data_IF_311945775920
#
_entry.id   IF_311945775920
#
_cell.length_a   1.000
_cell.length_b   1.000
_cell.length_c   1.000
_cell.angle_alpha   90.00
_cell.angle_beta   90.00
_cell.angle_gamma   90.00
#
_symmetry.space_group_name_H-M   'P 1'
#
loop_
_entity.id
_entity.type
_entity.pdbx_description
1 polymer ?
#
# COMPACT_ATOMS: atom_id res chain seq x y z
N UNK A 1 -6.40 9.90 -26.40
CA UNK A 1 -5.22 9.79 -26.67
C UNK A 1 -5.86 7.93 -27.28
N UNK A 2 -4.60 8.10 -28.68
CA UNK A 2 -4.67 6.37 -29.04
C UNK A 2 -3.20 5.46 -28.40
N UNK A 3 -3.43 4.46 -28.80
CA UNK A 3 -2.66 3.33 -28.56
C UNK A 3 -0.93 3.89 -28.92
N UNK A 4 -0.44 4.00 -29.66
CA UNK A 4 -0.08 4.12 -30.96
C UNK A 4 0.88 5.44 -29.99
N UNK A 5 0.63 6.63 -30.10
CA UNK A 5 0.91 8.09 -28.77
C UNK A 5 1.18 7.35 -28.05
N UNK A 6 0.52 6.52 -26.89
CA UNK A 6 0.91 6.15 -25.56
C UNK A 6 2.28 5.15 -25.65
N UNK A 7 2.36 4.63 -26.57
CA UNK A 7 3.75 3.82 -27.11
C UNK A 7 4.62 4.61 -27.33
N UNK A 8 4.61 5.50 -27.81
CA UNK A 8 5.51 6.33 -27.95
C UNK A 8 6.09 7.71 -27.03
N UNK A 9 5.20 8.15 -26.38
CA UNK A 9 5.07 8.77 -25.03
C UNK A 9 5.90 7.58 -23.64
N UNK A 10 5.51 6.36 -23.52
CA UNK A 10 6.05 5.99 -22.67
C UNK A 10 7.51 5.21 -23.23
N UNK A 11 7.65 5.03 -24.26
CA UNK A 11 8.95 4.74 -25.14
C UNK A 11 10.39 5.55 -24.26
N UNK A 12 9.57 6.73 -24.72
CA UNK A 12 10.12 7.79 -24.92
C UNK A 12 10.91 8.72 -23.35
N UNK A 13 9.57 7.51 -22.11
CA UNK A 13 10.36 7.93 -21.09
C UNK A 13 10.59 7.05 -20.09
N UNK A 14 10.90 5.41 -21.12
CA UNK A 14 11.56 4.10 -20.56
C UNK A 14 13.17 3.92 -20.54
N UNK A 15 13.74 5.85 -19.99
CA UNK A 15 15.21 5.54 -20.13
C UNK A 15 15.57 6.81 -18.92
N UNK A 16 16.80 6.35 -18.04
CA UNK A 16 16.66 6.87 -17.03
C UNK A 16 16.96 8.52 -17.01
N UNK A 17 17.88 9.22 -17.68
CA UNK A 17 17.88 10.35 -17.98
C UNK A 17 17.13 11.60 -18.97
N UNK A 18 16.14 10.55 -19.61
CA UNK A 18 14.66 11.16 -20.11
C UNK A 18 13.59 11.93 -18.91
N UNK A 19 13.69 10.82 -18.13
CA UNK A 19 12.20 10.49 -17.04
C UNK A 19 13.22 11.14 -16.33
N UNK A 20 14.32 11.81 -15.90
CA UNK A 20 14.75 12.92 -14.67
C UNK A 20 14.42 14.18 -15.46
N UNK A 21 15.12 14.67 -16.45
CA UNK A 21 14.61 15.22 -17.33
C UNK A 21 13.35 15.59 -17.26
N UNK A 22 12.63 14.92 -17.64
CA UNK A 22 10.66 15.32 -17.74
C UNK A 22 10.56 15.28 -15.95
N UNK A 23 10.93 14.40 -15.03
CA UNK A 23 10.83 15.29 -13.54
C UNK A 23 10.74 16.17 -12.72
N UNK A 24 12.25 16.93 -13.57
CA UNK A 24 12.37 18.07 -13.60
C UNK A 24 11.52 19.04 -13.98
N UNK A 25 11.13 18.88 -15.56
CA UNK A 25 10.10 19.99 -15.82
C UNK A 25 8.80 19.96 -15.11
N UNK A 26 8.25 18.90 -15.27
CA UNK A 26 7.38 18.33 -14.22
C UNK A 26 6.74 19.28 -12.95
N UNK A 27 7.90 19.26 -11.73
CA UNK A 27 8.40 20.51 -10.56
C UNK A 27 8.53 22.00 -11.04
N UNK A 28 8.72 21.92 -12.00
CA UNK A 28 8.80 23.21 -13.14
C UNK A 28 7.38 23.84 -13.37
N UNK A 29 6.67 23.62 -13.76
CA UNK A 29 5.16 23.73 -14.03
C UNK A 29 5.39 24.67 -15.37
N UNK A 30 4.53 25.18 -15.74
CA UNK A 30 4.32 25.65 -16.97
C UNK A 30 5.34 26.99 -17.23
N UNK A 31 5.99 27.15 -16.09
CA UNK A 31 7.13 28.16 -15.79
C UNK A 31 8.35 27.85 -16.74
N UNK A 32 8.54 26.01 -16.41
CA UNK A 32 9.45 25.33 -17.38
C UNK A 32 11.10 26.05 -16.66
N UNK A 33 12.07 25.40 -17.72
CA UNK A 33 13.44 25.70 -17.41
C UNK A 33 14.34 25.99 -18.70
N UNK A 34 15.44 26.61 -18.44
CA UNK A 34 16.02 27.17 -19.50
C UNK A 34 16.93 26.13 -19.58
N UNK A 35 17.35 25.39 -20.66
CA UNK A 35 18.29 24.14 -20.69
C UNK A 35 19.79 24.11 -20.08
N UNK A 36 20.38 25.43 -19.75
CA UNK A 36 21.29 25.30 -18.98
C UNK A 36 20.76 24.78 -17.72
N UNK A 37 19.61 25.16 -16.82
CA UNK A 37 19.54 24.97 -15.91
C UNK A 37 18.87 23.24 -15.43
N UNK A 38 18.41 22.45 -16.84
CA UNK A 38 18.06 21.11 -17.00
C UNK A 38 19.18 20.40 -17.07
N UNK A 39 20.35 20.94 -17.92
CA UNK A 39 21.45 20.38 -18.00
C UNK A 39 22.49 20.13 -16.44
N UNK A 40 22.02 21.24 -15.86
CA UNK A 40 23.06 21.04 -14.02
C UNK A 40 22.11 20.44 -13.43
N UNK A 41 20.64 20.68 -13.43
CA UNK A 41 19.77 19.78 -12.70
C UNK A 41 19.92 18.03 -12.74
N UNK A 42 20.42 17.86 -14.13
CA UNK A 42 20.40 16.46 -14.50
C UNK A 42 22.03 15.79 -14.68
N UNK A 43 22.92 16.79 -14.47
CA UNK A 43 24.18 16.20 -14.68
C UNK A 43 24.66 16.01 -16.11
N UNK A 44 23.94 16.63 -16.95
CA UNK A 44 24.21 15.98 -18.36
C UNK A 44 24.89 17.22 -19.25
N UNK A 45 25.22 16.85 -20.32
CA UNK A 45 26.44 17.41 -20.89
C UNK A 45 25.44 18.46 -21.89
N UNK A 46 25.27 19.50 -22.55
CA UNK A 46 24.61 20.32 -23.55
C UNK A 46 24.30 19.40 -24.63
N UNK A 47 25.20 18.21 -25.26
CA UNK A 47 24.68 17.88 -26.75
C UNK A 47 23.80 16.55 -25.91
N UNK A 48 23.81 15.92 -25.12
CA UNK A 48 23.39 15.15 -24.55
C UNK A 48 22.22 15.22 -23.90
N UNK A 49 22.17 16.68 -23.29
CA UNK A 49 20.46 16.99 -22.75
C UNK A 49 19.65 17.48 -24.13
N UNK A 50 20.51 18.07 -25.16
CA UNK A 50 20.19 18.33 -26.54
C UNK A 50 19.48 17.27 -27.35
N UNK A 51 19.75 15.99 -27.31
CA UNK A 51 19.42 14.72 -27.73
C UNK A 51 18.06 14.40 -27.00
N UNK A 52 18.04 14.28 -25.39
CA UNK A 52 16.88 13.54 -24.78
C UNK A 52 15.79 14.64 -25.10
N UNK A 53 16.08 15.63 -25.23
CA UNK A 53 15.14 16.96 -25.31
C UNK A 53 14.23 17.03 -26.76
N UNK A 54 15.45 17.11 -27.67
CA UNK A 54 14.57 16.25 -29.06
C UNK A 54 13.38 15.00 -28.87
N UNK A 55 14.03 13.80 -28.12
CA UNK A 55 13.03 12.86 -27.90
C UNK A 55 11.98 13.42 -27.85
N UNK A 56 12.04 13.96 -26.05
CA UNK A 56 10.72 13.65 -25.53
C UNK A 56 10.09 14.87 -26.14
N UNK A 57 10.56 16.31 -27.34
CA UNK A 57 9.19 16.73 -27.77
C UNK A 57 9.09 16.17 -28.89
N UNK A 58 9.91 15.03 -29.92
CA UNK A 58 8.80 14.12 -31.25
C UNK A 58 8.04 13.10 -30.28
N UNK A 59 8.22 12.68 -28.40
CA UNK A 59 7.07 12.22 -28.36
C UNK A 59 5.90 13.32 -27.63
N UNK A 60 6.13 14.78 -28.41
CA UNK A 60 5.15 15.34 -27.51
C UNK A 60 5.15 15.87 -25.76
N UNK A 61 5.78 14.84 -24.96
CA UNK A 61 5.95 15.28 -23.99
C UNK A 61 6.83 16.85 -23.07
N UNK A 62 7.34 16.85 -24.34
CA UNK A 62 7.80 18.82 -23.58
C UNK A 62 7.77 19.38 -24.85
N UNK A 63 7.46 20.49 -24.68
CA UNK A 63 6.90 21.89 -24.94
C UNK A 63 8.26 22.72 -24.66
N UNK A 64 8.87 23.43 -26.07
CA UNK A 64 9.25 24.83 -25.56
C UNK A 64 9.06 25.74 -26.15
N UNK A 65 9.55 26.95 -25.42
CA UNK A 65 9.09 28.75 -26.22
C UNK A 65 10.70 29.22 -25.72
N UNK A 66 10.46 30.47 -26.72
CA UNK A 66 11.48 31.37 -26.72
C UNK A 66 11.79 32.29 -25.72
N UNK A 67 12.23 32.60 -24.64
CA UNK A 67 12.47 33.56 -23.84
C UNK A 67 13.90 34.30 -24.47
N UNK A 68 13.55 35.33 -24.89
CA UNK A 68 14.97 36.53 -25.47
C UNK A 68 15.85 35.38 -26.07
N UNK A 69 16.92 35.52 -25.50
CA UNK A 69 18.22 34.59 -25.65
C UNK A 69 18.24 33.20 -25.62
N UNK A 70 17.21 32.38 -24.55
CA UNK A 70 16.88 31.12 -24.47
C UNK A 70 15.71 30.25 -24.46
N UNK A 71 16.03 29.18 -24.86
CA UNK A 71 14.66 28.50 -24.79
C UNK A 71 14.28 27.68 -23.51
N UNK A 72 13.09 28.04 -23.46
CA UNK A 72 12.33 27.78 -21.98
C UNK A 72 11.83 26.60 -22.32
N UNK A 73 11.87 24.79 -21.69
CA UNK A 73 11.58 24.11 -21.71
C UNK A 73 10.27 23.50 -20.89
N UNK A 74 9.16 23.31 -21.19
CA UNK A 74 8.17 22.58 -20.27
C UNK A 74 7.62 21.73 -20.21
N UNK A 75 7.18 20.58 -19.47
CA UNK A 75 6.22 19.16 -19.68
C UNK A 75 4.90 19.96 -20.30
N UNK A 76 4.16 18.96 -21.69
CA UNK A 76 3.40 19.29 -22.20
C UNK A 76 2.10 18.60 -20.99
N UNK A 77 1.64 19.41 -19.96
CA UNK A 77 0.66 19.22 -19.29
C UNK A 77 -0.61 18.83 -20.14
N UNK A 78 -1.30 19.04 -21.30
CA UNK A 78 -2.17 18.31 -21.66
C UNK A 78 -1.95 16.95 -22.33
N UNK A 79 -1.11 16.73 -22.52
CA UNK A 79 -0.42 15.43 -23.25
C UNK A 79 -0.40 14.39 -21.83
N UNK A 80 0.17 15.10 -20.72
CA UNK A 80 0.22 14.01 -19.55
C UNK A 80 -0.83 13.61 -19.29
N UNK A 81 -1.53 14.86 -18.95
CA UNK A 81 -3.24 14.93 -18.63
C UNK A 81 -4.01 13.14 -19.46
N UNK A 82 -3.91 13.58 -20.72
CA UNK A 82 -4.62 12.76 -21.78
C UNK A 82 -3.43 11.19 -21.14
N UNK A 83 -2.45 10.75 -21.45
CA UNK A 83 -1.78 9.61 -21.03
C UNK A 83 -1.79 9.10 -19.49
N UNK A 84 -2.31 10.01 -18.36
CA UNK A 84 -2.79 9.45 -17.25
C UNK A 84 -4.19 8.94 -17.39
N UNK A 85 -4.91 9.40 -18.45
CA UNK A 85 -6.30 9.11 -18.49
C UNK A 85 -6.48 7.89 -19.68
N UNK A 86 -5.52 7.38 -20.51
CA UNK A 86 -5.67 6.48 -21.09
C UNK A 86 -5.15 5.03 -20.16
N UNK A 87 -4.01 5.28 -19.41
CA UNK A 87 -3.35 4.28 -18.70
C UNK A 87 -4.41 3.82 -17.68
N UNK A 88 -5.32 5.29 -16.84
CA UNK A 88 -6.15 4.87 -16.09
C UNK A 88 -7.40 4.04 -16.43
N UNK A 89 -7.97 4.46 -17.63
CA UNK A 89 -8.86 3.49 -18.35
C UNK A 89 -8.37 2.03 -18.49
N UNK A 90 -7.14 1.91 -19.20
CA UNK A 90 -6.55 0.98 -19.35
C UNK A 90 -6.23 -0.04 -18.21
N UNK A 91 -5.93 0.54 -17.27
CA UNK A 91 -5.52 -0.32 -15.69
C UNK A 91 -6.33 -0.49 -14.68
N UNK A 92 -7.67 -0.11 -15.46
CA UNK A 92 -9.22 -0.30 -14.41
C UNK A 92 -9.58 -1.31 -14.81
N UNK A 93 -10.01 -1.55 -13.68
CA UNK A 93 -10.34 -3.63 -13.86
C UNK A 93 -11.39 -2.97 -14.49
N UNK A 94 -11.68 -4.54 -15.18
CA UNK A 94 -13.52 -4.27 -15.75
C UNK A 94 -14.68 -4.45 -15.06
N UNK A 95 -14.58 -4.02 -14.03
CA UNK A 95 -15.30 -3.91 -12.81
C UNK A 95 -15.06 -2.87 -12.23
N UNK A 96 -14.87 -0.92 -12.74
CA UNK A 96 -15.24 -0.61 -11.56
C UNK A 96 -15.55 1.20 -12.56
N UNK A 97 -16.94 1.25 -12.71
CA UNK A 97 -17.31 3.03 -13.16
C UNK A 97 -17.58 3.46 -12.17
N UNK A 98 -17.29 4.78 -11.98
CA UNK A 98 -18.10 5.95 -11.24
C UNK A 98 -16.94 6.41 -10.09
N UNK A 99 -16.49 8.02 -10.86
CA UNK A 99 -15.33 8.99 -10.33
C UNK A 99 -16.39 10.33 -9.57
N UNK A 100 -15.62 10.46 -8.66
CA UNK A 100 -15.65 11.98 -8.65
C UNK A 100 -16.37 12.03 -6.61
N UNK A 101 -15.71 12.67 -5.97
CA UNK A 101 -16.08 13.73 -4.88
C UNK A 101 -17.12 13.32 -3.72
N UNK A 102 -16.22 12.53 -2.39
CA UNK A 102 -16.93 12.28 -1.16
C UNK A 102 -16.25 12.80 0.18
N UNK A 103 -16.79 13.28 0.64
CA UNK A 103 -16.39 13.93 2.14
C UNK A 103 -15.55 12.86 3.30
N UNK A 104 -14.47 13.62 3.82
CA UNK A 104 -13.97 12.16 4.55
C UNK A 104 -14.45 11.71 5.88
N UNK A 105 -15.64 10.92 5.88
CA UNK A 105 -15.05 9.56 7.07
C UNK A 105 -16.11 8.75 7.04
N UNK A 106 -16.91 8.73 5.93
CA UNK A 106 -18.11 8.10 5.71
C UNK A 106 -17.95 6.55 5.21
N UNK A 107 -16.72 6.86 4.30
CA UNK A 107 -16.24 6.04 2.71
C UNK A 107 -15.50 5.38 3.33
N UNK A 108 -14.90 5.53 4.39
CA UNK A 108 -13.26 4.75 4.54
C UNK A 108 -13.80 3.52 5.19
N UNK A 109 -13.47 2.23 5.60
CA UNK A 109 -13.40 1.02 6.25
C UNK A 109 -12.39 1.26 6.81
N UNK A 110 -13.30 0.92 8.02
CA UNK A 110 -12.83 0.74 9.75
C UNK A 110 -12.18 -0.66 10.07
N UNK A 111 -10.88 -1.54 10.20
CA UNK A 111 -10.61 -3.12 10.10
C UNK A 111 -9.68 -3.14 11.35
N UNK A 112 -10.21 -3.93 12.79
CA UNK A 112 -9.01 -3.75 13.75
C UNK A 112 -8.25 -5.26 13.16
N UNK A 113 -6.99 -5.41 13.35
CA UNK A 113 -6.43 -6.22 13.43
C UNK A 113 -5.64 -6.57 14.75
N UNK A 114 -6.17 -8.03 15.56
CA UNK A 114 -6.46 -8.78 17.19
C UNK A 114 -5.14 -9.55 17.12
N UNK A 115 -3.99 -9.25 17.74
CA UNK A 115 -2.72 -10.35 17.93
C UNK A 115 -2.80 -10.86 19.29
N UNK A 116 -2.16 -11.73 19.77
CA UNK A 116 -1.41 -11.91 21.16
C UNK A 116 -1.00 -10.80 21.99
N UNK A 117 0.39 -10.22 21.72
CA UNK A 117 0.85 -9.18 22.36
C UNK A 117 1.08 -8.00 21.41
N UNK A 118 -0.43 -7.03 20.23
CA UNK A 118 0.25 -6.54 19.49
C UNK A 118 2.07 -5.85 18.89
N UNK A 119 2.47 -6.91 18.95
CA UNK A 119 3.61 -6.81 18.83
C UNK A 119 4.95 -7.02 17.35
N UNK A 120 4.33 -8.06 16.64
CA UNK A 120 4.58 -8.36 15.48
C UNK A 120 3.19 -8.51 14.22
N UNK A 121 2.76 -9.71 13.97
CA UNK A 121 1.47 -9.60 13.16
C UNK A 121 0.82 -9.19 13.03
N UNK A 122 0.43 -8.21 13.97
CA UNK A 122 -0.91 -7.33 13.88
C UNK A 122 -0.32 -5.85 13.67
N UNK A 123 0.73 -5.76 14.19
CA UNK A 123 1.43 -4.67 13.56
C UNK A 123 1.34 -4.68 12.15
N UNK A 124 1.75 -5.61 11.31
CA UNK A 124 2.44 -5.50 10.37
C UNK A 124 1.34 -5.77 9.52
N UNK A 125 0.23 -6.13 9.69
CA UNK A 125 -1.18 -6.30 9.06
C UNK A 125 -1.72 -4.56 8.77
N UNK A 126 -1.84 -3.79 10.29
CA UNK A 126 -2.43 -2.58 10.19
C UNK A 126 -1.02 -1.88 9.21
N UNK A 127 -0.10 -1.96 9.02
CA UNK A 127 0.90 -1.16 8.46
C UNK A 127 0.12 -1.38 6.74
N UNK A 128 0.27 -2.73 6.14
CA UNK A 128 -0.27 -3.37 5.12
C UNK A 128 -1.31 -2.57 4.92
N UNK A 129 -2.35 -2.86 5.33
CA UNK A 129 -3.77 -2.80 4.91
C UNK A 129 -3.44 -0.65 4.73
N UNK A 130 -2.87 -0.06 5.98
CA UNK A 130 -3.05 1.30 5.57
C UNK A 130 -2.34 1.67 4.48
N UNK A 131 -1.33 1.07 3.61
CA UNK A 131 -0.43 0.97 2.50
C UNK A 131 -1.29 1.10 1.17
N UNK A 132 -1.73 -0.50 1.44
CA UNK A 132 -2.56 -1.05 0.00
C UNK A 132 -3.97 -0.29 0.15
N UNK A 133 -4.27 -0.32 1.26
CA UNK A 133 -6.11 0.41 1.53
C UNK A 133 -6.24 1.79 0.26
N UNK A 134 -5.12 2.86 0.93
CA UNK A 134 -5.48 3.77 -0.15
C UNK A 134 -6.21 5.26 0.37
N UNK A 135 -6.24 5.08 1.79
CA UNK A 135 -7.66 5.63 1.74
C UNK A 135 -8.52 5.29 2.19
N UNK A 136 -9.08 4.16 1.79
CA UNK A 136 -10.51 3.62 1.33
C UNK A 136 -10.54 2.66 2.72
N UNK A 137 -9.38 2.18 3.58
CA UNK A 137 -9.15 1.88 4.71
C UNK A 137 -8.58 2.17 5.60
N UNK A 138 -9.39 2.33 6.97
CA UNK A 138 -8.48 2.43 7.89
C UNK A 138 -8.19 1.51 9.20
N UNK A 139 -6.86 0.92 9.45
CA UNK A 139 -6.72 0.10 9.93
C UNK A 139 -5.88 0.23 11.59
N UNK A 140 -6.55 -0.55 12.26
CA UNK A 140 -6.26 -0.59 13.64
C UNK A 140 -5.62 -1.28 13.68
N UNK A 141 -4.81 -1.59 14.57
CA UNK A 141 -4.27 -3.34 15.56
C UNK A 141 -4.25 -3.16 17.25
N UNK A 142 -4.51 -4.08 17.66
CA UNK A 142 -4.42 -4.54 19.00
C UNK A 142 -4.08 -5.91 19.53
N UNK A 143 -3.48 -6.25 21.08
CA UNK A 143 -3.08 -6.98 21.59
C UNK A 143 -3.98 -7.49 22.55
N UNK A 144 -4.68 -9.01 22.98
CA UNK A 144 -5.01 -9.46 24.11
C UNK A 144 -4.47 -9.19 25.18
N UNK A 145 -3.28 -9.74 25.23
CA UNK A 145 -2.22 -9.77 26.10
C UNK A 145 -0.91 -7.87 25.53
N UNK A 146 -1.57 -7.29 25.67
CA UNK A 146 -0.29 -6.49 24.48
C UNK A 146 1.19 -6.53 25.52
N UNK A 147 1.70 -6.47 25.25
CA UNK A 147 3.36 -6.13 25.17
C UNK A 147 4.18 -4.79 25.75
N UNK A 148 3.01 -3.71 25.12
CA UNK A 148 3.75 -2.59 25.03
C UNK A 148 5.25 -2.07 24.38
N UNK A 149 5.59 -2.59 23.75
CA UNK A 149 6.99 -2.96 23.17
C UNK A 149 6.32 -3.53 21.22
N UNK A 150 6.83 -2.75 20.72
CA UNK A 150 7.20 -3.43 18.75
C UNK A 150 8.15 -4.18 18.42
N UNK A 151 7.94 -5.18 17.95
CA UNK A 151 9.17 -6.16 17.83
C UNK A 151 10.13 -5.47 16.63
N UNK A 152 11.25 -5.30 16.91
CA UNK A 152 12.51 -4.48 16.58
C UNK A 152 12.59 -5.12 14.59
N UNK A 153 12.10 -6.62 15.07
CA UNK A 153 12.44 -7.30 13.55
C UNK A 153 11.41 -7.21 12.64
N UNK A 154 10.10 -6.50 13.10
CA UNK A 154 8.96 -6.51 12.24
C UNK A 154 9.03 -5.42 11.85
N UNK A 155 9.46 -4.81 12.19
CA UNK A 155 9.63 -2.91 11.98
C UNK A 155 10.80 -2.88 11.13
N UNK A 156 11.70 -4.00 10.97
CA UNK A 156 12.92 -3.88 10.04
C UNK A 156 12.20 -4.53 8.57
N UNK A 157 11.51 -5.85 9.01
CA UNK A 157 10.96 -6.45 7.62
C UNK A 157 9.95 -5.18 7.10
N UNK A 158 9.26 -4.63 7.60
CA UNK A 158 8.09 -3.84 6.79
C UNK A 158 8.88 -2.93 5.96
N UNK A 159 10.18 -2.08 6.93
CA UNK A 159 10.95 -1.41 6.08
C UNK A 159 11.62 -2.04 4.93
N UNK A 160 12.12 -2.88 4.95
CA UNK A 160 13.01 -3.69 3.77
C UNK A 160 11.65 -4.09 2.73
N UNK A 161 10.56 -4.12 2.81
CA UNK A 161 9.88 -4.42 1.81
C UNK A 161 8.62 -3.25 1.32
N UNK A 162 9.31 -2.38 2.39
CA UNK A 162 8.56 -0.94 1.70
C UNK A 162 7.65 -0.64 1.97
N UNK A 163 7.01 -1.35 3.62
CA UNK A 163 5.78 -0.68 3.70
C UNK A 163 6.64 0.01 5.19
N UNK A 164 5.64 1.49 5.61
CA UNK A 164 5.73 2.37 6.97
C UNK A 164 5.87 1.81 8.05
N UNK A 165 6.69 1.77 8.87
CA UNK A 165 7.13 1.07 10.28
C UNK A 165 7.18 2.29 11.67
N UNK A 166 7.13 3.70 11.27
CA UNK A 166 7.65 4.10 12.30
C UNK A 166 6.51 4.63 13.15
N UNK A 167 5.44 4.98 12.35
CA UNK A 167 3.92 5.10 13.32
C UNK A 167 3.69 4.12 14.35
N UNK A 168 3.97 2.48 14.45
CA UNK A 168 3.73 1.16 14.81
C UNK A 168 3.49 1.56 16.62
N UNK A 169 2.93 1.13 16.84
CA UNK A 169 2.74 1.49 18.63
C UNK A 169 1.73 0.09 18.68
N UNK A 170 2.32 -0.57 19.97
CA UNK A 170 2.15 -1.59 20.74
C UNK A 170 1.01 -1.11 21.72
N UNK A 171 -0.72 -1.35 21.57
CA UNK A 171 -1.88 -0.86 22.27
C UNK A 171 -2.79 -2.10 22.97
N UNK A 172 -3.39 -1.72 23.47
CA UNK A 172 -4.57 -2.87 24.40
C UNK A 172 -5.50 -2.78 22.99
N UNK A 173 -6.19 -4.52 23.50
CA UNK A 173 -7.60 -4.34 22.75
C UNK A 173 -8.55 -3.94 23.62
N UNK A 174 -8.73 -3.45 24.91
CA UNK A 174 -9.41 -2.68 25.68
C UNK A 174 -9.81 -1.00 24.86
N UNK A 175 -8.88 -0.56 24.41
CA UNK A 175 -8.66 1.00 23.79
C UNK A 175 -9.92 0.55 22.46
N UNK A 176 -10.44 -0.16 21.84
CA UNK A 176 -11.38 -0.63 21.15
C UNK A 176 -12.57 -1.24 20.84
N UNK A 177 -12.28 -2.08 22.25
CA UNK A 177 -13.62 -2.58 22.69
C UNK A 177 -14.62 -1.70 23.61
N UNK A 178 -13.74 -0.53 24.02
CA UNK A 178 -14.94 0.77 24.27
C UNK A 178 -16.20 0.71 23.35
N UNK A 179 -17.18 1.17 24.14
CA UNK A 179 -18.66 1.18 22.90
C UNK A 179 -17.90 2.26 21.78
N UNK A 180 -17.14 3.65 22.46
CA UNK A 180 -17.80 4.46 21.21
C UNK A 180 -16.48 4.05 20.62
N UNK A 181 -15.50 3.42 20.49
CA UNK A 181 -14.34 2.99 19.71
C UNK A 181 -15.01 1.82 18.86
N UNK A 182 -15.35 0.37 19.19
CA UNK A 182 -15.88 -0.38 18.78
C UNK A 182 -17.51 -0.04 17.89
N UNK A 183 -18.04 0.93 18.33
CA UNK A 183 -19.35 1.58 17.14
C UNK A 183 -18.79 2.01 15.80
N UNK A 184 -17.42 2.25 15.60
CA UNK A 184 -17.04 2.82 14.08
C UNK A 184 -16.48 1.65 13.39
N UNK A 185 -16.21 0.81 13.99
CA UNK A 185 -16.07 -0.59 13.37
C UNK A 185 -16.37 -1.47 12.73
N UNK A 186 -15.92 -1.62 11.40
CA UNK A 186 -16.61 -2.37 10.06
C UNK A 186 -16.30 -3.87 10.14
N UNK A 187 -15.05 -4.53 10.53
CA UNK A 187 -14.45 -5.56 10.49
C UNK A 187 -13.08 -5.56 11.19
N UNK A 188 -13.35 -6.91 12.20
CA UNK A 188 -12.03 -7.51 12.98
C UNK A 188 -11.78 -8.50 12.31
N UNK A 189 -10.33 -8.40 12.33
CA UNK A 189 -9.69 -9.64 12.06
C UNK A 189 -8.44 -10.30 13.06
N UNK A 190 -8.84 -11.51 13.41
CA UNK A 190 -7.92 -12.06 14.31
C UNK A 190 -6.82 -12.87 13.73
N UNK A 191 -5.15 -12.27 14.06
CA UNK A 191 -4.18 -12.90 13.44
C UNK A 191 -3.37 -14.48 14.03
N UNK A 192 -4.04 -14.50 15.08
CA UNK A 192 -3.29 -15.51 16.32
C UNK A 192 -4.87 -16.60 17.13
N UNK A 193 -3.98 -17.60 17.05
CA UNK A 193 -5.32 -18.54 17.71
C UNK A 193 -5.95 -17.69 19.17
N UNK A 194 -4.62 -17.59 20.18
CA UNK A 194 -5.19 -16.62 21.54
C UNK A 194 -6.47 -15.67 20.89
N UNK A 195 -6.58 -15.25 20.09
CA UNK A 195 -6.99 -13.69 19.43
C UNK A 195 -8.52 -14.55 19.49
N UNK A 196 -8.46 -15.64 18.36
CA UNK A 196 -9.62 -16.50 18.11
C UNK A 196 -11.24 -16.11 19.06
N UNK A 197 -10.60 -15.94 20.14
CA UNK A 197 -12.10 -16.39 21.22
C UNK A 197 -12.58 -14.84 21.46
N UNK A 198 -12.32 -13.70 20.85
CA UNK A 198 -13.11 -12.28 20.79
C UNK A 198 -14.30 -12.59 20.52
N UNK A 199 -15.49 -12.00 21.02
CA UNK A 199 -16.84 -12.13 20.57
C UNK A 199 -17.09 -10.92 19.80
N UNK A 200 -17.18 -10.59 18.92
CA UNK A 200 -17.18 -9.29 18.18
C UNK A 200 -18.84 -9.28 18.03
N UNK A 201 -19.73 -9.91 18.23
CA UNK A 201 -21.19 -10.26 18.43
C UNK A 201 -21.56 -9.32 19.61
N UNK A 202 -20.83 -8.90 20.79
CA UNK A 202 -21.30 -8.22 21.81
C UNK A 202 -20.70 -7.21 21.64
N UNK A 203 -19.48 -6.43 20.77
CA UNK A 203 -19.12 -5.40 20.49
C UNK A 203 -20.37 -3.92 19.65
N UNK A 204 -20.93 -2.85 20.20
CA UNK A 204 -21.35 -1.94 19.33
C UNK A 204 -20.89 -1.98 17.63
N UNK A 205 -21.89 -1.29 16.74
CA UNK A 205 -21.87 -1.39 15.91
C UNK A 205 -21.56 -3.37 14.68
N UNK A 206 -21.23 -4.28 15.45
CA UNK A 206 -21.46 -5.83 15.59
C UNK A 206 -20.18 -5.77 14.15
N UNK A 207 -19.07 -5.61 14.27
CA UNK A 207 -17.98 -5.60 12.96
C UNK A 207 -18.28 -7.29 12.79
N UNK A 208 -18.30 -7.01 11.26
CA UNK A 208 -17.94 -8.84 10.82
C UNK A 208 -16.12 -9.43 11.16
N UNK A 209 -16.31 -10.39 11.55
CA UNK A 209 -15.03 -11.04 11.87
C UNK A 209 -14.65 -12.38 11.25
N UNK A 210 -13.38 -11.93 10.94
CA UNK A 210 -12.56 -12.66 10.28
C UNK A 210 -11.32 -13.44 11.04
N UNK A 211 -10.92 -14.65 11.04
CA UNK A 211 -9.82 -15.08 11.45
C UNK A 211 -8.96 -16.04 10.53
N UNK A 212 -7.63 -15.10 10.84
CA UNK A 212 -6.76 -15.36 9.63
C UNK A 212 -5.00 -15.89 10.45
N UNK A 213 -5.05 -17.32 11.11
CA UNK A 213 -4.29 -17.54 11.95
C UNK A 213 -2.86 -17.56 10.94
N UNK A 214 -1.70 -17.14 11.50
CA UNK A 214 -0.01 -16.49 11.19
C UNK A 214 0.51 -17.58 12.14
N UNK A 215 2.33 -18.14 11.39
CA UNK A 215 2.54 -18.27 12.29
C UNK A 215 3.91 -17.45 13.30
N UNK A 216 3.25 -17.72 14.82
CA UNK A 216 4.10 -16.71 15.98
C UNK A 216 5.13 -16.65 15.71
N UNK A 217 5.88 -15.72 15.10
CA UNK A 217 7.38 -15.75 15.19
C UNK A 217 8.30 -15.29 16.29
N UNK A 218 7.56 -14.93 17.71
CA UNK A 218 7.45 -14.77 18.61
C UNK A 218 8.55 -15.53 19.44
N UNK A 219 7.62 -17.00 19.20
CA UNK A 219 8.05 -18.25 19.66
C UNK A 219 9.10 -18.99 19.15
N UNK A 220 9.82 -18.78 18.18
CA UNK A 220 10.75 -19.46 17.29
C UNK A 220 12.33 -19.42 17.58
N UNK A 221 12.25 -20.66 18.52
CA UNK A 221 13.96 -20.42 18.63
C UNK A 221 14.90 -21.03 17.94
N UNK A 222 15.82 -20.23 17.61
CA UNK A 222 16.57 -20.23 15.81
C UNK A 222 17.77 -19.10 15.59
N UNK A 223 18.35 -19.04 14.61
CA UNK A 223 19.16 -17.84 14.13
C UNK A 223 18.57 -16.91 14.14
N UNK A 224 18.91 -15.83 13.61
CA UNK A 224 18.62 -14.67 13.53
C UNK A 224 18.16 -14.63 12.01
N UNK A 225 18.39 -15.11 10.78
CA UNK A 225 18.53 -15.86 9.78
C UNK A 225 17.06 -16.33 9.54
N UNK A 226 16.84 -17.45 10.37
CA UNK A 226 15.93 -18.27 10.29
C UNK A 226 14.58 -17.49 11.13
N UNK A 227 14.82 -16.81 12.30
CA UNK A 227 13.60 -15.84 12.89
C UNK A 227 13.30 -14.82 11.58
N UNK A 228 13.59 -14.47 11.22
CA UNK A 228 13.85 -13.66 9.84
C UNK A 228 12.94 -13.87 9.15
N UNK A 229 13.07 -14.92 8.36
CA UNK A 229 12.68 -15.88 7.32
C UNK A 229 11.02 -16.36 7.52
N UNK A 230 11.22 -16.97 9.16
CA UNK A 230 9.41 -16.54 9.35
C UNK A 230 8.72 -15.79 9.18
N UNK A 231 9.40 -14.35 10.12
CA UNK A 231 8.46 -13.52 9.78
C UNK A 231 8.36 -12.38 8.25
N UNK A 232 9.07 -12.90 7.28
CA UNK A 232 9.19 -12.41 6.24
C UNK A 232 8.14 -13.48 5.56
N UNK A 233 7.67 -14.75 6.01
CA UNK A 233 7.02 -16.01 5.78
C UNK A 233 5.57 -15.12 6.05
N UNK A 234 5.72 -14.68 6.98
CA UNK A 234 4.50 -13.98 7.78
C UNK A 234 4.07 -13.16 6.98
N UNK A 235 4.80 -11.88 6.76
CA UNK A 235 4.67 -10.52 6.05
C UNK A 235 3.79 -10.83 4.53
N UNK A 236 4.27 -11.68 4.04
CA UNK A 236 4.06 -12.26 2.60
C UNK A 236 2.61 -12.96 2.37
N UNK A 237 2.39 -13.78 3.47
CA UNK A 237 0.70 -14.52 3.60
C UNK A 237 0.40 -13.44 4.05
N UNK A 238 0.32 -12.03 4.98
CA UNK A 238 -0.53 -10.98 5.04
C UNK A 238 -0.75 -10.39 4.19
N UNK A 239 0.16 -10.04 3.21
CA UNK A 239 0.52 -8.77 2.13
C UNK A 239 -0.65 -9.60 0.76
N UNK A 240 -0.47 -11.16 0.80
CA UNK A 240 -1.40 -12.06 -0.51
C UNK A 240 -2.93 -11.68 0.15
N UNK A 241 -3.44 -12.04 1.71
CA UNK A 241 -4.28 -11.83 2.18
C UNK A 241 -5.17 -10.34 2.04
N UNK A 242 -4.54 -9.46 2.26
CA UNK A 242 -4.67 -8.02 2.12
C UNK A 242 -5.35 -7.68 1.00
N UNK A 243 -4.18 -8.06 0.23
CA UNK A 243 -4.25 -7.65 -1.33
C UNK A 243 -5.73 -8.23 -1.48
N UNK A 244 -6.06 -9.16 -1.55
CA UNK A 244 -6.95 -9.75 -1.66
C UNK A 244 -8.33 -9.51 -1.18
N UNK A 245 -8.59 -9.39 -0.01
CA UNK A 245 -9.51 -8.49 1.06
C UNK A 245 -9.99 -6.90 0.15
N UNK A 246 -8.75 -6.24 -0.02
CA UNK A 246 -8.76 -4.62 -0.68
C UNK A 246 -9.30 -4.69 -1.94
N UNK A 247 -9.23 -6.08 -2.45
CA UNK A 247 -9.74 -5.99 -3.93
C UNK A 247 -11.45 -6.54 -3.72
N UNK A 248 -12.02 -6.61 -2.65
CA UNK A 248 -13.03 -7.17 -2.70
C UNK A 248 -14.13 -5.68 -2.86
N UNK A 249 -15.60 -5.70 -2.86
CA UNK A 249 -16.43 -4.95 -3.54
C UNK A 249 -17.22 -4.49 -1.89
N UNK A 250 -16.64 -4.61 -1.13
CA UNK A 250 -17.06 -4.72 0.93
C UNK A 250 -18.22 -4.13 0.69
N UNK A 251 -18.34 -2.77 0.29
CA UNK A 251 -19.71 -2.23 0.52
C UNK A 251 -20.90 -2.80 -0.23
N UNK A 252 -20.91 -3.24 -1.32
CA UNK A 252 -21.87 -4.28 -1.86
C UNK A 252 -22.32 -5.62 -1.00
N UNK A 253 -21.41 -5.83 -0.10
CA UNK A 253 -21.55 -7.33 0.27
C UNK A 253 -22.20 -7.21 1.48
N UNK A 254 -23.44 -8.15 1.70
CA UNK A 254 -23.98 -8.43 3.10
C UNK A 254 -23.41 -8.40 4.11
N UNK A 255 -23.38 -8.88 5.25
CA UNK A 255 -22.57 -9.13 6.23
C UNK A 255 -22.08 -10.91 5.83
N UNK A 256 -23.40 -11.28 6.15
CA UNK A 256 -23.05 -12.64 6.05
C UNK A 256 -21.89 -13.68 4.94
N UNK A 257 -22.16 -12.47 3.93
CA UNK A 257 -21.46 -12.81 2.26
C UNK A 257 -20.05 -12.42 2.89
N UNK A 258 -19.90 -11.05 2.93
CA UNK A 258 -18.06 -10.52 3.60
C UNK A 258 -17.82 -11.65 4.75
N UNK A 259 -18.30 -12.31 5.59
CA UNK A 259 -17.89 -13.07 7.12
C UNK A 259 -17.54 -14.49 5.96
N UNK A 260 -18.04 -14.48 5.05
CA UNK A 260 -17.50 -15.97 4.48
C UNK A 260 -16.36 -15.59 3.37
N UNK A 261 -16.55 -14.36 3.16
CA UNK A 261 -15.37 -13.95 1.97
C UNK A 261 -13.83 -13.84 3.20
N UNK A 262 -14.00 -13.49 4.37
CA UNK A 262 -13.02 -13.14 5.34
C UNK A 262 -12.56 -14.64 5.83
N UNK A 263 -13.36 -15.35 5.96
CA UNK A 263 -13.17 -17.15 6.24
C UNK A 263 -12.76 -17.57 5.23
N UNK A 264 -12.74 -17.18 3.87
CA UNK A 264 -12.15 -17.77 2.53
C UNK A 264 -10.90 -17.37 2.54
N UNK A 265 -10.61 -15.90 2.79
CA UNK A 265 -9.37 -15.39 2.69
C UNK A 265 -8.38 -15.87 3.47
N UNK A 266 -9.32 -16.50 5.21
CA UNK A 266 -7.98 -17.08 6.09
C UNK A 266 -7.69 -18.26 5.76
N UNK A 267 -8.15 -19.39 4.72
CA UNK A 267 -7.68 -20.51 4.54
C UNK A 267 -6.81 -20.68 3.32
N UNK A 268 -6.23 -19.71 2.98
CA UNK A 268 -5.49 -19.50 2.00
C UNK A 268 -4.07 -20.12 2.30
N UNK A 269 -3.45 -21.71 1.50
CA UNK A 269 -2.51 -22.21 1.88
C UNK A 269 -1.35 -21.96 1.82
N UNK A 270 -0.97 -21.38 2.81
CA UNK A 270 0.09 -21.52 3.65
C UNK A 270 0.94 -21.91 5.01
N UNK A 271 -0.30 -22.21 5.93
CA UNK A 271 -0.56 -22.36 7.03
C UNK A 271 -0.25 -23.68 7.10
N UNK A 272 -0.15 -24.56 6.74
CA UNK A 272 0.74 -26.23 6.70
C UNK A 272 1.71 -26.82 6.96
N UNK A 273 2.26 -25.38 7.95
CA UNK A 273 3.62 -25.78 8.02
C UNK A 273 3.32 -26.30 9.87
N UNK A 274 3.34 -27.72 9.97
CA UNK A 274 3.40 -28.13 11.20
C UNK A 274 4.01 -27.76 12.38
N UNK A 275 3.09 -27.17 13.03
CA UNK A 275 3.34 -27.12 14.77
C UNK A 275 4.41 -27.49 15.31
N UNK A 276 5.95 -27.22 15.11
CA UNK A 276 6.78 -28.37 15.82
C UNK A 276 6.84 -28.64 17.78
N UNK A 277 6.38 -29.80 18.00
CA UNK A 277 5.94 -30.26 19.15
C UNK A 277 6.74 -29.67 20.05
N UNK A 278 5.65 -28.78 21.19
CA UNK A 278 6.40 -28.39 22.82
C UNK A 278 7.04 -29.57 23.20
N UNK A 279 8.60 -29.25 22.85
CA UNK A 279 9.28 -30.23 23.72
C UNK A 279 9.17 -29.78 25.34
N UNK A 280 8.80 -30.81 25.83
CA UNK A 280 8.73 -31.25 27.41
C UNK A 280 10.26 -31.63 28.01
N UNK A 281 10.74 -30.51 28.72
CA UNK A 281 11.69 -30.69 29.41
C UNK A 281 11.27 -30.15 31.15
#
# INVERSE_FOLDING_TARGET
MNSDDAVLALSALAYGARMDIFRLLIRAGTDGLPAGRIAEGCGLSASTLSFHLNQLKAAGLVTNRRAGRSLIYSANSELVDALIAYLGDTLRPAASASEDTATPDEDVINVLFVGAGNSGRSIMAESVLNHLGRGRFRAFSAGVRHTGKVSGMALDILRRAGFPADAARSKPLEMFTAPDAAAVLNIVITVSEDAGGLNTGALPGQPVHGHWPTADPLGVVGTEVEIAAVYDSVLASLVDRISTLTALPLRSLDPVTLQRRLAAIGRHAGDDVSSPARGVA
#
